data_IF_754783569546
#
_entry.id   IF_754783569546
#
_cell.length_a   1.000
_cell.length_b   1.000
_cell.length_c   1.000
_cell.angle_alpha   90.00
_cell.angle_beta   90.00
_cell.angle_gamma   90.00
#
_symmetry.space_group_name_H-M   'P 1'
#
loop_
_entity.id
_entity.type
_entity.pdbx_description
1 polymer ?
#
# COMPACT_ATOMS: atom_id res chain seq x y z
N UNK A 1 43.29 7.46 7.06
CA UNK A 1 42.00 7.22 6.54
C UNK A 1 41.36 6.17 6.54
N UNK A 2 40.69 5.33 6.44
CA UNK A 2 40.42 4.43 5.24
C UNK A 2 39.16 4.52 5.40
N UNK A 3 38.61 4.70 3.76
CA UNK A 3 37.18 4.91 3.00
C UNK A 3 37.06 3.32 3.16
N UNK A 4 36.26 3.11 4.03
CA UNK A 4 35.10 1.94 4.12
C UNK A 4 34.00 2.56 2.30
N UNK A 5 34.69 1.83 1.88
CA UNK A 5 33.61 1.75 0.22
C UNK A 5 33.09 0.22 0.32
N UNK A 6 31.87 0.46 1.36
CA UNK A 6 31.12 -0.69 0.98
C UNK A 6 29.76 0.06 0.47
N UNK A 7 29.92 -1.05 -0.68
CA UNK A 7 28.54 -0.75 -1.32
C UNK A 7 27.77 -0.76 -0.70
N UNK A 8 26.52 0.47 0.09
CA UNK A 8 25.52 0.50 0.49
C UNK A 8 24.35 -0.68 -0.42
N UNK A 9 23.86 -1.78 0.21
CA UNK A 9 22.86 -2.58 -0.75
C UNK A 9 21.90 -1.84 -0.99
N UNK A 10 21.16 -1.53 -2.28
CA UNK A 10 20.39 -0.87 -2.84
C UNK A 10 18.75 -1.17 -2.50
N UNK A 11 18.18 -0.89 -1.63
CA UNK A 11 17.16 -0.90 -1.02
C UNK A 11 15.56 -0.54 -1.94
N UNK A 12 14.80 -1.47 -2.14
CA UNK A 12 13.66 -1.08 -3.38
C UNK A 12 11.99 -1.48 -2.71
N UNK A 13 11.09 -1.06 -2.81
CA UNK A 13 9.98 -0.51 -2.33
C UNK A 13 9.06 -0.21 -3.42
N UNK A 14 7.58 -1.07 -3.22
CA UNK A 14 6.42 -0.91 -4.16
C UNK A 14 5.60 -0.18 -3.04
N UNK A 15 4.69 0.72 -3.96
CA UNK A 15 3.85 1.81 -3.45
C UNK A 15 2.30 1.29 -4.03
N UNK A 16 1.32 0.73 -3.17
CA UNK A 16 0.07 0.43 -3.36
C UNK A 16 -0.99 1.52 -2.77
N UNK A 17 -1.78 2.16 -3.32
CA UNK A 17 -2.60 3.34 -3.06
C UNK A 17 -1.95 4.68 -2.43
N UNK A 18 -1.18 4.98 -4.18
CA UNK A 18 0.27 5.64 -3.91
C UNK A 18 0.00 6.85 -3.53
N UNK A 19 -2.00 7.57 -4.30
CA UNK A 19 -1.86 9.06 -4.58
C UNK A 19 -0.99 9.80 -5.31
N UNK A 20 -0.84 10.60 -4.66
CA UNK A 20 -0.11 11.50 -5.17
C UNK A 20 1.82 11.34 -5.13
N UNK A 21 1.99 10.41 -4.42
CA UNK A 21 3.07 9.88 -3.97
C UNK A 21 4.03 10.33 -2.35
N UNK A 22 3.19 11.02 -1.89
CA UNK A 22 3.69 11.39 -0.32
C UNK A 22 4.56 10.66 0.29
N UNK A 23 4.39 8.96 0.32
CA UNK A 23 5.02 8.06 1.07
C UNK A 23 6.34 7.99 -0.04
N UNK A 24 6.06 7.79 -1.22
CA UNK A 24 7.45 7.65 -2.17
C UNK A 24 8.23 8.69 -1.82
N UNK A 25 7.95 10.07 -1.89
CA UNK A 25 8.86 11.00 -1.66
C UNK A 25 9.69 11.08 0.00
N UNK A 26 9.00 10.29 0.69
CA UNK A 26 9.43 10.06 1.90
C UNK A 26 10.28 8.70 1.89
N UNK A 27 10.48 7.68 1.63
CA UNK A 27 10.97 6.26 1.16
C UNK A 27 11.92 6.76 -0.30
N UNK A 28 12.07 7.55 -0.57
CA UNK A 28 13.10 7.88 -1.56
C UNK A 28 14.07 9.01 -1.11
N UNK A 29 13.71 9.70 -0.11
CA UNK A 29 14.68 10.21 0.92
C UNK A 29 15.54 10.08 1.81
N UNK A 30 14.59 8.73 2.70
CA UNK A 30 15.19 7.75 3.58
C UNK A 30 15.94 6.67 2.80
N UNK A 31 16.22 6.95 0.87
CA UNK A 31 17.28 5.68 0.19
C UNK A 31 16.71 4.84 -0.16
N UNK A 32 15.62 4.31 -0.27
CA UNK A 32 15.19 3.25 -0.90
C UNK A 32 14.63 4.09 -2.73
N UNK A 33 14.68 2.34 -3.13
CA UNK A 33 14.90 3.12 -4.93
C UNK A 33 13.23 2.64 -5.16
N UNK A 34 12.30 3.31 -5.80
CA UNK A 34 11.15 2.89 -6.36
C UNK A 34 10.99 1.76 -7.30
N UNK A 35 10.09 1.19 -7.19
CA UNK A 35 10.29 -0.01 -8.64
C UNK A 35 8.49 0.44 -9.14
N UNK A 36 7.82 1.31 -8.74
CA UNK A 36 6.89 1.69 -8.98
C UNK A 36 5.93 1.84 -7.92
N UNK A 37 4.79 2.57 -8.36
CA UNK A 37 3.41 2.85 -7.80
C UNK A 37 2.23 2.12 -8.51
N UNK A 38 0.73 1.96 -7.39
CA UNK A 38 -0.33 1.89 -7.75
C UNK A 38 -1.02 2.89 -7.18
N UNK A 39 -1.76 3.35 -8.51
CA UNK A 39 -2.83 4.25 -8.23
C UNK A 39 -3.77 4.23 -9.00
N UNK A 40 -5.35 4.67 -7.94
CA UNK A 40 -6.44 4.82 -9.23
C UNK A 40 -6.93 5.75 -10.40
N UNK A 41 -6.80 6.88 -9.67
CA UNK A 41 -6.85 7.88 -9.86
C UNK A 41 -6.20 8.80 -10.80
N UNK A 42 -6.42 9.04 -12.15
CA UNK A 42 -5.62 9.58 -13.26
C UNK A 42 -4.72 11.22 -12.87
N UNK A 43 -5.62 12.12 -12.18
CA UNK A 43 -4.84 13.18 -11.72
C UNK A 43 -3.59 12.39 -10.24
N UNK A 44 -3.56 12.40 -9.50
CA UNK A 44 -2.62 11.88 -8.76
C UNK A 44 -1.41 10.59 -9.38
N UNK A 45 -2.02 10.00 -10.39
CA UNK A 45 -1.42 9.22 -11.92
C UNK A 45 -0.35 10.47 -11.84
N UNK A 46 -0.74 11.06 -12.76
CA UNK A 46 -0.24 12.35 -13.69
C UNK A 46 1.35 12.98 -12.76
N UNK A 47 0.55 13.16 -11.29
CA UNK A 47 1.86 13.88 -10.02
C UNK A 47 2.75 12.43 -10.33
N UNK A 48 2.76 11.74 -9.71
CA UNK A 48 3.40 10.59 -10.08
C UNK A 48 4.24 10.14 -11.22
N UNK A 49 3.92 10.05 -12.17
CA UNK A 49 4.64 10.29 -13.76
C UNK A 49 5.46 11.32 -13.59
N UNK A 50 5.43 12.55 -13.23
CA UNK A 50 6.29 13.77 -12.99
C UNK A 50 6.99 13.65 -11.68
N UNK A 51 6.86 13.07 -10.67
CA UNK A 51 7.78 12.56 -9.85
C UNK A 51 9.10 11.61 -9.81
N UNK A 52 8.38 10.20 -10.30
CA UNK A 52 9.10 8.78 -10.14
C UNK A 52 9.21 8.33 -11.62
N UNK A 53 8.89 8.75 -12.47
CA UNK A 53 8.36 8.19 -13.85
C UNK A 53 7.52 7.50 -13.95
N UNK A 54 7.45 6.46 -15.05
CA UNK A 54 6.53 5.11 -15.63
C UNK A 54 7.51 3.84 -14.72
N UNK A 55 6.34 2.89 -13.75
CA UNK A 55 7.08 1.55 -13.62
C UNK A 55 7.56 0.85 -14.88
N UNK A 56 8.29 0.06 -14.94
CA UNK A 56 8.70 -1.06 -16.10
C UNK A 56 7.82 -1.81 -16.00
N UNK A 57 7.52 -2.63 -14.91
CA UNK A 57 7.04 -3.95 -14.63
C UNK A 57 5.21 -3.48 -15.78
N UNK A 58 5.31 -4.62 -16.38
CA UNK A 58 4.32 -5.08 -17.35
C UNK A 58 2.75 -5.19 -16.87
N UNK A 59 3.11 -5.75 -15.60
CA UNK A 59 1.50 -6.13 -14.74
C UNK A 59 1.23 -5.11 -14.62
N UNK A 60 2.17 -4.03 -13.49
CA UNK A 60 1.55 -3.05 -13.15
C UNK A 60 0.71 -1.91 -14.12
N UNK A 61 1.81 -1.75 -15.21
CA UNK A 61 1.15 -1.03 -16.72
C UNK A 61 -0.28 -1.34 -16.87
N UNK A 62 -0.40 -2.73 -17.14
CA UNK A 62 -1.63 -3.34 -17.68
C UNK A 62 -2.90 -2.96 -16.65
N UNK A 63 -2.48 -3.00 -15.66
CA UNK A 63 -3.66 -2.86 -14.09
C UNK A 63 -4.36 -1.64 -14.48
N UNK A 64 -3.44 -0.64 -15.13
CA UNK A 64 -4.29 0.52 -15.17
C UNK A 64 -4.21 1.81 -13.83
N UNK A 65 -3.04 1.40 -13.08
CA UNK A 65 -3.78 1.67 -11.43
C UNK A 65 -4.64 0.80 -10.62
N UNK A 66 -5.25 -0.07 -11.12
CA UNK A 66 -6.01 -1.09 -10.21
C UNK A 66 -5.53 -1.91 -9.55
N UNK A 67 -5.13 -1.63 -8.15
CA UNK A 67 -4.78 -2.60 -7.30
C UNK A 67 -5.18 -4.24 -7.85
N UNK A 68 -6.22 -4.25 -7.80
CA UNK A 68 -7.24 -5.77 -7.77
C UNK A 68 -6.82 -6.36 -9.34
N UNK A 69 -6.72 -5.75 -10.23
CA UNK A 69 -6.25 -6.31 -11.51
C UNK A 69 -4.95 -5.99 -11.85
N UNK A 70 -3.89 -6.29 -11.05
CA UNK A 70 -2.41 -6.80 -10.98
C UNK A 70 -2.26 -7.72 -10.96
N UNK A 71 -1.90 -8.77 -11.71
CA UNK A 71 -1.32 -10.08 -11.47
C UNK A 71 -0.16 -10.34 -10.57
N UNK A 72 -0.26 -10.19 -9.11
CA UNK A 72 0.69 -10.41 -8.39
C UNK A 72 1.74 -11.70 -8.70
N UNK A 73 1.27 -12.71 -9.08
CA UNK A 73 2.08 -14.18 -9.39
C UNK A 73 3.37 -13.50 -10.52
N UNK A 74 2.65 -12.61 -11.67
CA UNK A 74 3.63 -12.61 -12.58
C UNK A 74 4.47 -11.46 -12.36
N UNK A 75 3.86 -10.45 -11.39
CA UNK A 75 4.45 -9.05 -10.65
C UNK A 75 5.99 -9.61 -10.74
N UNK A 76 5.67 -10.63 -9.82
CA UNK A 76 6.98 -11.27 -8.84
C UNK A 76 8.06 -12.31 -9.42
N UNK A 77 7.29 -12.77 -10.43
CA UNK A 77 8.37 -13.43 -11.57
C UNK A 77 8.95 -12.12 -12.52
N UNK A 78 8.27 -11.09 -12.85
CA UNK A 78 9.08 -9.71 -13.45
C UNK A 78 10.09 -9.18 -12.42
N UNK A 79 9.93 -9.19 -10.87
CA UNK A 79 10.64 -8.50 -10.05
C UNK A 79 11.97 -9.45 -10.10
N UNK A 80 12.38 -10.47 -10.14
CA UNK A 80 13.18 -11.58 -10.22
C UNK A 80 13.83 -11.80 -11.26
N UNK A 81 13.14 -11.52 -12.65
CA UNK A 81 13.96 -11.38 -13.90
C UNK A 81 14.61 -10.39 -13.81
N UNK A 82 14.50 -9.11 -13.40
CA UNK A 82 14.90 -7.46 -13.18
C UNK A 82 16.49 -7.22 -12.53
N UNK A 83 16.56 -8.72 -11.62
CA UNK A 83 17.25 -9.30 -10.25
C UNK A 83 16.83 -8.80 -9.00
N UNK A 84 16.00 -8.25 -8.82
CA UNK A 84 15.06 -8.21 -7.40
C UNK A 84 14.67 -9.53 -6.83
N UNK A 85 15.84 -10.01 -6.40
CA UNK A 85 14.92 -11.49 -5.80
C UNK A 85 14.36 -11.13 -4.70
N UNK A 86 14.20 -10.28 -3.90
CA UNK A 86 13.31 -9.94 -2.48
C UNK A 86 13.13 -8.43 -2.39
N UNK A 87 11.68 -8.06 -2.55
CA UNK A 87 11.58 -6.80 -2.28
C UNK A 87 11.89 -6.12 -0.49
N UNK A 88 12.06 -5.03 -0.62
CA UNK A 88 13.06 -4.56 0.62
C UNK A 88 11.59 -4.21 1.23
N UNK A 89 10.73 -3.69 0.85
CA UNK A 89 9.41 -2.50 1.47
C UNK A 89 8.37 -2.66 0.40
N UNK A 90 7.43 -3.04 1.29
CA UNK A 90 5.96 -2.86 0.48
C UNK A 90 4.76 -1.92 1.28
N UNK A 91 4.75 -0.76 0.84
CA UNK A 91 3.87 0.01 1.43
C UNK A 91 2.41 0.40 0.56
N UNK A 92 1.56 0.16 1.94
CA UNK A 92 -0.16 0.51 1.01
C UNK A 92 -0.84 1.45 2.58
N UNK A 93 -1.42 2.34 1.99
CA UNK A 93 -2.53 2.98 1.92
C UNK A 93 -4.00 3.02 1.66
N UNK A 94 -4.19 1.78 1.52
CA UNK A 94 -5.93 2.01 1.04
C UNK A 94 -6.89 2.75 1.20
N UNK A 95 -7.74 2.80 0.60
CA UNK A 95 -8.88 4.11 0.87
C UNK A 95 -9.87 3.58 2.15
N UNK A 96 -10.05 4.76 3.15
CA UNK A 96 -10.66 4.73 4.93
C UNK A 96 -11.45 4.90 4.32
N UNK A 97 -12.54 5.30 3.30
CA UNK A 97 -14.33 6.13 2.66
C UNK A 97 -14.81 5.60 4.15
N UNK A 98 -15.03 4.56 4.08
CA UNK A 98 -15.43 2.77 5.05
C UNK A 98 -15.44 3.22 6.74
N UNK A 99 -14.25 4.02 6.66
CA UNK A 99 -13.54 3.75 8.31
C UNK A 99 -13.23 5.10 9.11
N UNK A 100 -13.32 6.43 8.03
CA UNK A 100 -13.03 7.64 8.45
C UNK A 100 -14.41 8.38 8.72
N UNK A 101 -14.47 9.40 9.48
CA UNK A 101 -15.88 10.08 10.21
C UNK A 101 -16.78 10.65 9.08
N UNK A 102 -16.11 11.23 8.22
CA UNK A 102 -16.11 12.04 7.12
C UNK A 102 -17.05 10.83 6.01
N UNK A 103 -16.31 10.12 5.73
CA UNK A 103 -16.28 9.30 4.79
C UNK A 103 -17.47 8.38 4.64
N UNK A 104 -18.02 8.14 5.92
CA UNK A 104 -18.99 7.40 6.72
C UNK A 104 -20.31 8.03 6.50
N UNK A 105 -20.34 9.56 7.03
CA UNK A 105 -21.41 10.16 6.79
C UNK A 105 -21.53 10.28 5.40
N UNK A 106 -21.04 10.57 4.61
CA UNK A 106 -20.95 10.92 2.95
C UNK A 106 -22.24 8.95 2.17
N UNK A 107 -20.73 8.18 2.66
CA UNK A 107 -21.66 7.39 2.16
C UNK A 107 -22.80 6.93 2.55
N UNK A 108 -23.02 6.92 3.85
CA UNK A 108 -24.49 6.99 4.51
C UNK A 108 -25.74 7.66 3.83
N UNK A 109 -24.78 8.90 3.19
CA UNK A 109 -26.28 9.88 2.81
C UNK A 109 -26.26 9.47 1.37
N UNK A 110 -25.71 8.79 0.49
CA UNK A 110 -25.79 8.70 -0.69
C UNK A 110 -26.52 7.25 -0.90
N UNK A 111 -26.51 6.23 -0.15
CA UNK A 111 -26.90 5.08 0.50
C UNK A 111 -28.17 5.18 0.54
N UNK A 112 -28.90 6.77 1.25
CA UNK A 112 -30.03 6.94 1.86
C UNK A 112 -30.09 5.69 3.19
N UNK A 113 -29.40 5.01 3.63
CA UNK A 113 -29.82 4.32 4.52
C UNK A 113 -28.37 4.44 5.51
N UNK A 114 -28.54 4.65 7.05
CA UNK A 114 -27.71 4.48 8.19
C UNK A 114 -26.96 3.45 8.32
N UNK A 115 -25.62 3.49 7.67
CA UNK A 115 -24.81 2.00 8.17
C UNK A 115 -24.73 1.64 6.56
N UNK A 116 -24.99 2.32 5.25
CA UNK A 116 -24.46 1.92 4.08
C UNK A 116 -22.79 1.64 3.88
N UNK A 117 -22.51 2.56 4.22
CA UNK A 117 -20.76 2.75 4.86
C UNK A 117 -20.16 1.06 4.81
N UNK A 118 -21.25 0.02 5.65
CA UNK A 118 -20.37 -1.01 5.67
C UNK A 118 -20.31 -1.61 4.61
N UNK A 119 -21.37 -1.58 3.26
CA UNK A 119 -21.85 -2.27 1.93
C UNK A 119 -20.26 -2.02 0.98
N UNK A 120 -19.85 -1.06 1.18
CA UNK A 120 -18.99 -0.45 0.73
C UNK A 120 -17.52 -1.50 0.26
N UNK A 121 -17.45 -1.95 -1.03
CA UNK A 121 -16.34 -2.37 -1.85
C UNK A 121 -15.12 -2.60 -0.90
N UNK A 122 -14.51 -1.45 -1.02
CA UNK A 122 -13.45 -0.82 -0.57
C UNK A 122 -13.28 -1.03 0.38
N UNK A 123 -14.27 -1.24 1.40
CA UNK A 123 -13.69 -1.81 2.82
C UNK A 123 -13.01 -3.20 2.62
N UNK A 124 -12.80 -3.83 1.05
CA UNK A 124 -12.35 -5.00 1.22
C UNK A 124 -10.69 -4.79 0.54
N UNK A 125 -10.73 -3.68 0.31
CA UNK A 125 -9.09 -3.48 -0.41
C UNK A 125 -8.02 -4.18 0.26
N UNK A 126 -7.74 -4.04 1.46
CA UNK A 126 -6.66 -4.53 2.57
C UNK A 126 -6.41 -6.15 2.17
N UNK A 127 -7.71 -6.45 2.07
CA UNK A 127 -7.53 -8.28 1.16
C UNK A 127 -6.41 -8.41 0.57
N UNK A 128 -6.40 -7.44 -0.57
CA UNK A 128 -5.24 -7.19 -1.50
C UNK A 128 -4.32 -7.13 -0.96
N UNK A 129 -4.00 -5.63 -0.45
CA UNK A 129 -2.74 -5.75 0.38
C UNK A 129 -1.78 -7.29 1.29
N UNK A 130 -2.63 -7.83 1.67
CA UNK A 130 -2.74 -9.23 2.19
C UNK A 130 -2.09 -10.05 0.90
N UNK A 131 -2.72 -10.30 -0.05
CA UNK A 131 -2.05 -11.17 -1.07
C UNK A 131 -0.79 -10.35 -1.48
N UNK A 132 -0.60 -9.35 -1.67
CA UNK A 132 0.77 -8.93 -2.33
C UNK A 132 1.70 -8.94 -1.09
N UNK A 133 1.43 -9.03 -0.26
CA UNK A 133 2.04 -9.13 1.17
C UNK A 133 2.53 -11.05 0.91
N UNK A 134 1.60 -11.63 1.10
CA UNK A 134 2.13 -13.17 1.10
C UNK A 134 2.56 -13.39 -0.16
N UNK A 135 2.21 -12.95 -1.65
CA UNK A 135 3.51 -13.38 -2.96
C UNK A 135 4.31 -12.71 -3.12
N UNK A 136 4.94 -11.50 -2.86
CA UNK A 136 5.81 -10.72 -2.96
C UNK A 136 7.05 -11.22 -1.59
N UNK A 137 6.45 -11.25 -0.63
CA UNK A 137 7.22 -12.12 0.94
C UNK A 137 8.21 -10.56 0.94
N UNK A 138 7.63 -9.57 0.78
CA UNK A 138 8.74 -8.44 1.20
C UNK A 138 9.51 -8.56 2.39
N UNK A 139 10.72 -7.89 2.61
CA UNK A 139 11.45 -7.89 3.77
C UNK A 139 10.41 -7.09 5.03
N UNK A 140 9.81 -5.84 4.92
CA UNK A 140 8.89 -5.26 5.70
C UNK A 140 7.80 -5.05 5.00
N UNK A 141 7.07 -4.52 5.51
CA UNK A 141 5.45 -3.68 5.16
C UNK A 141 5.19 -2.53 6.26
N UNK A 142 4.91 -1.50 4.84
CA UNK A 142 4.02 -0.73 5.86
C UNK A 142 2.54 -0.52 5.72
N UNK A 143 1.46 -0.38 6.51
CA UNK A 143 0.40 -0.44 6.45
C UNK A 143 -0.43 0.75 6.77
N UNK A 144 -0.82 1.73 6.02
CA UNK A 144 -1.32 3.21 6.77
C UNK A 144 -2.79 3.22 6.70
N UNK A 145 -3.28 3.79 7.59
CA UNK A 145 -5.21 4.26 7.65
C UNK A 145 -5.50 5.25 8.70
N UNK A 146 -6.63 5.64 8.60
CA UNK A 146 -7.45 6.37 9.42
C UNK A 146 -7.36 5.75 10.82
N UNK A 147 -7.40 6.29 12.20
CA UNK A 147 -7.99 5.94 13.34
C UNK A 147 -8.96 4.98 13.22
N UNK A 148 -10.00 5.43 12.33
CA UNK A 148 -11.27 4.34 12.44
C UNK A 148 -11.48 3.18 12.20
N UNK A 149 -10.40 2.64 11.60
CA UNK A 149 -9.83 1.29 10.93
C UNK A 149 -10.46 0.46 12.80
N UNK A 150 -9.94 1.10 13.49
CA UNK A 150 -10.08 0.17 14.88
C UNK A 150 -11.81 0.23 15.46
N UNK A 151 -12.30 0.44 15.12
CA UNK A 151 -13.97 0.84 14.84
C UNK A 151 -14.88 0.73 14.45
N UNK A 152 -15.40 -0.40 13.20
CA UNK A 152 -16.01 -0.33 12.37
C UNK A 152 -17.30 -1.26 12.45
N UNK A 153 -18.52 -0.58 12.64
CA UNK A 153 -18.99 -1.56 12.80
C UNK A 153 -18.87 -2.35 14.15
N UNK A 154 -18.40 -1.97 15.07
CA UNK A 154 -18.22 -2.62 16.44
C UNK A 154 -16.90 -3.56 16.39
N UNK A 155 -16.17 -4.01 15.38
CA UNK A 155 -15.62 -5.02 15.02
C UNK A 155 -14.31 -3.92 15.15
N UNK A 156 -12.65 -4.47 15.51
CA UNK A 156 -11.48 -3.89 15.46
C UNK A 156 -11.25 -4.46 14.16
N UNK A 157 -11.12 -3.97 12.84
CA UNK A 157 -10.63 -4.35 11.36
C UNK A 157 -9.30 -4.41 11.32
N UNK A 158 -7.79 -3.59 12.44
CA UNK A 158 -7.20 -3.41 12.44
C UNK A 158 -6.74 -4.67 13.25
N UNK A 159 -7.16 -5.27 14.25
CA UNK A 159 -6.57 -6.29 14.56
C UNK A 159 -6.89 -7.65 13.60
N UNK A 160 -7.57 -7.46 12.78
CA UNK A 160 -8.26 -8.94 11.58
C UNK A 160 -6.95 -8.81 10.80
N UNK A 161 -6.20 -7.92 10.19
CA UNK A 161 -5.52 -7.38 9.20
C UNK A 161 -3.72 -7.73 9.89
N UNK A 162 -3.97 -7.44 11.00
CA UNK A 162 -2.86 -7.84 12.16
C UNK A 162 -2.95 -9.43 11.97
N UNK A 163 -3.60 -10.30 12.35
CA UNK A 163 -3.91 -11.83 12.13
C UNK A 163 -3.64 -11.98 11.01
N UNK A 164 -3.89 -11.58 10.04
CA UNK A 164 -3.90 -12.29 8.31
C UNK A 164 -2.23 -12.24 8.08
N UNK A 165 -2.20 -10.79 8.41
CA UNK A 165 -0.55 -10.66 7.99
C UNK A 165 0.86 -11.63 8.91
N UNK A 166 0.27 -11.90 10.28
CA UNK A 166 1.34 -12.16 10.98
C UNK A 166 0.80 -13.89 10.44
N UNK A 167 -0.65 -14.22 10.04
CA UNK A 167 -0.60 -16.07 9.07
C UNK A 167 0.55 -15.74 8.00
N UNK A 168 0.73 -14.70 7.29
CA UNK A 168 2.29 -14.34 6.42
C UNK A 168 3.12 -15.03 6.83
N UNK A 169 3.34 -15.29 7.88
CA UNK A 169 5.12 -15.08 8.56
C UNK A 169 5.61 -13.60 9.24
N UNK A 170 4.84 -12.77 9.57
CA UNK A 170 5.47 -11.81 9.72
C UNK A 170 4.66 -11.79 11.30
N UNK A 171 6.12 -10.33 11.94
CA UNK A 171 5.22 -9.84 13.40
C UNK A 171 5.32 -8.67 13.03
N UNK A 172 3.86 -8.41 13.82
CA UNK A 172 2.90 -7.30 13.19
C UNK A 172 3.46 -6.01 14.54
N UNK A 173 2.93 -5.03 14.00
CA UNK A 173 3.16 -3.84 15.38
C UNK A 173 1.90 -2.90 15.05
N UNK A 174 1.13 -3.15 15.45
CA UNK A 174 0.27 -1.22 15.45
C UNK A 174 0.25 -0.14 15.89
N UNK A 175 0.40 0.77 15.48
CA UNK A 175 0.99 2.23 16.80
C UNK A 175 -0.38 3.01 15.93
N UNK A 176 -0.82 4.31 16.78
CA UNK A 176 -1.34 5.31 16.57
C UNK A 176 -0.50 6.79 16.23
N UNK A 177 -0.13 7.32 15.78
CA UNK A 177 1.14 8.21 15.30
C UNK A 177 0.82 9.54 15.00
N UNK A 178 0.82 10.69 15.11
CA UNK A 178 0.41 11.68 15.05
C UNK A 178 0.97 12.44 13.86
N UNK A 179 0.75 12.75 12.67
CA UNK A 179 1.31 13.44 11.74
C UNK A 179 1.98 14.78 11.69
N UNK A 180 1.63 15.13 13.08
CA UNK A 180 1.92 17.16 13.07
C UNK A 180 3.37 16.34 14.06
N UNK A 181 4.23 15.49 14.27
CA UNK A 181 5.92 15.33 15.25
C UNK A 181 6.59 14.71 13.84
#
# INVERSE_FOLDING_TARGET
>A
MTARTGSSKEMYFLDLFAGSGGMSVGLESAGFNSLGSVEINPAPQETLKLNFGETHFSSIKRAKGDVTKVDVTKLNRELRFAGINQLDLLVACPPCQGFSRIGRGKLDSLAGVKGGHHKDPRNKLYKKVIEYVSRLKPRAFVFENVPGILSVGGKNVAEKICHDIEACGYVVKASLLNAAW
#
